data_IF_515306657900
#
_entry.id   IF_515306657900
#
_cell.length_a   1.000
_cell.length_b   1.000
_cell.length_c   1.000
_cell.angle_alpha   90.00
_cell.angle_beta   90.00
_cell.angle_gamma   90.00
#
_symmetry.space_group_name_H-M   'P 1'
#
loop_
_entity.id
_entity.type
_entity.pdbx_description
1 polymer ?
#
# COMPACT_ATOMS: atom_id res chain seq x y z
N UNK A 1 -9.34 24.66 29.92
CA UNK A 1 -9.59 23.66 28.74
C UNK A 1 -9.73 22.11 29.26
N UNK A 2 -11.13 21.79 29.63
CA UNK A 2 -11.01 20.42 29.84
C UNK A 2 -11.06 19.79 28.58
N UNK A 3 -9.39 18.62 28.98
CA UNK A 3 -9.50 18.02 28.04
C UNK A 3 -10.56 16.72 28.15
N UNK A 4 -11.30 16.55 27.66
CA UNK A 4 -12.77 15.79 27.37
C UNK A 4 -11.85 14.25 27.31
N UNK A 5 -12.29 13.39 28.47
CA UNK A 5 -11.89 11.51 28.81
C UNK A 5 -12.14 11.60 27.53
N UNK A 6 -10.89 10.34 27.20
CA UNK A 6 -11.54 9.76 25.51
C UNK A 6 -12.28 8.58 25.76
N UNK A 7 -13.34 8.55 25.02
CA UNK A 7 -14.46 7.63 24.95
C UNK A 7 -13.98 5.99 25.14
N UNK A 8 -12.70 5.79 24.85
CA UNK A 8 -12.13 4.02 25.46
C UNK A 8 -11.36 4.11 26.63
N UNK A 9 -11.49 4.93 27.43
CA UNK A 9 -11.00 4.84 28.93
C UNK A 9 -11.32 3.59 29.20
N UNK A 10 -10.65 2.94 29.02
CA UNK A 10 -10.79 1.20 29.81
C UNK A 10 -10.72 0.32 28.63
N UNK A 11 -10.62 0.37 27.45
CA UNK A 11 -10.22 -0.45 26.66
C UNK A 11 -8.34 -1.00 26.51
N UNK A 12 -8.22 -1.94 25.69
CA UNK A 12 -7.29 -2.35 25.07
C UNK A 12 -7.02 -1.37 24.33
N UNK A 13 -6.39 -1.18 23.26
CA UNK A 13 -5.30 -0.55 21.80
C UNK A 13 -6.37 -1.19 20.86
N UNK A 14 -6.54 -2.81 20.87
CA UNK A 14 -7.02 -3.27 19.85
C UNK A 14 -8.60 -3.03 19.65
N UNK A 15 -8.95 -3.10 21.19
CA UNK A 15 -10.13 -3.22 21.19
C UNK A 15 -11.22 -1.70 20.62
N UNK A 16 -10.29 -0.89 20.92
CA UNK A 16 -10.32 0.69 20.17
C UNK A 16 -10.18 1.02 18.57
N UNK A 17 -9.70 0.18 18.27
CA UNK A 17 -9.06 0.19 16.72
C UNK A 17 -10.09 -0.42 16.24
N UNK A 18 -10.64 -1.53 16.76
CA UNK A 18 -12.07 -2.12 16.04
C UNK A 18 -13.29 -1.10 16.02
N UNK A 19 -13.34 -0.93 17.45
CA UNK A 19 -14.58 0.06 17.79
C UNK A 19 -14.79 1.33 16.75
N UNK A 20 -13.27 1.88 16.63
CA UNK A 20 -13.46 3.07 15.51
C UNK A 20 -13.75 2.61 14.24
N UNK A 21 -12.43 1.40 14.02
CA UNK A 21 -13.41 0.84 12.23
C UNK A 21 -14.85 1.00 12.18
N UNK A 22 -15.15 -0.42 13.20
CA UNK A 22 -16.71 0.10 13.11
C UNK A 22 -17.58 1.40 12.56
N UNK A 23 -17.01 1.82 13.73
CA UNK A 23 -17.96 3.69 13.43
C UNK A 23 -17.73 4.56 11.90
N UNK A 24 -16.22 4.03 11.91
CA UNK A 24 -16.01 4.94 10.12
C UNK A 24 -17.30 3.92 9.34
N UNK A 25 -17.09 2.65 9.14
CA UNK A 25 -18.02 1.90 8.22
C UNK A 25 -19.73 2.35 8.46
N UNK A 26 -20.23 2.44 9.64
CA UNK A 26 -21.45 3.03 10.11
C UNK A 26 -21.84 4.51 9.22
N UNK A 27 -20.73 5.50 9.94
CA UNK A 27 -20.99 6.62 9.09
C UNK A 27 -20.77 6.82 7.69
N UNK A 28 -20.26 5.70 7.09
CA UNK A 28 -20.27 6.08 5.59
C UNK A 28 -21.48 5.18 4.85
N UNK A 29 -21.88 4.37 5.23
CA UNK A 29 -23.24 4.01 4.93
C UNK A 29 -24.31 4.70 5.15
N UNK A 30 -23.99 5.71 6.17
CA UNK A 30 -25.27 6.49 6.62
C UNK A 30 -25.01 7.86 5.78
N UNK A 31 -23.85 8.28 5.69
CA UNK A 31 -23.62 9.39 4.64
C UNK A 31 -23.69 8.75 3.23
N UNK A 32 -23.52 7.54 2.90
CA UNK A 32 -23.94 7.26 1.40
C UNK A 32 -25.59 7.37 1.62
N UNK A 33 -26.39 6.74 2.06
CA UNK A 33 -27.67 6.86 2.07
C UNK A 33 -28.57 7.90 2.16
N UNK A 34 -27.10 9.33 2.76
CA UNK A 34 -28.13 10.18 2.45
C UNK A 34 -27.41 11.32 1.60
N UNK A 35 -26.38 10.51 0.72
CA UNK A 35 -26.20 11.02 -0.66
C UNK A 35 -25.08 11.89 -0.49
N UNK A 36 -24.56 12.20 0.74
CA UNK A 36 -23.23 13.22 1.27
C UNK A 36 -22.19 12.77 0.66
N UNK A 37 -21.62 13.37 0.42
CA UNK A 37 -19.96 13.46 0.05
C UNK A 37 -18.94 13.42 1.31
N UNK A 38 -17.65 12.58 1.57
CA UNK A 38 -17.42 12.41 3.20
C UNK A 38 -16.05 12.51 3.08
N UNK A 39 -15.20 13.43 3.41
CA UNK A 39 -14.17 13.50 3.13
C UNK A 39 -13.21 12.38 4.18
N UNK A 40 -12.97 11.14 3.93
CA UNK A 40 -12.28 10.10 4.67
C UNK A 40 -11.27 10.45 5.31
N UNK A 41 -10.66 11.28 5.36
CA UNK A 41 -9.35 11.79 6.25
C UNK A 41 -9.56 12.56 7.35
N UNK A 42 -10.50 13.50 7.15
CA UNK A 42 -11.31 13.86 8.58
C UNK A 42 -12.15 13.09 9.17
N UNK A 43 -12.72 12.18 8.46
CA UNK A 43 -13.34 11.54 9.88
C UNK A 43 -12.28 10.39 10.18
N UNK A 44 -11.35 10.28 9.87
CA UNK A 44 -10.51 8.81 10.49
C UNK A 44 -9.84 9.56 11.48
N UNK A 45 -9.27 10.95 11.50
CA UNK A 45 -8.53 11.54 12.26
C UNK A 45 -9.53 12.39 13.38
N UNK A 46 -10.46 12.39 13.04
CA UNK A 46 -11.66 12.81 14.08
C UNK A 46 -12.36 11.52 15.13
N UNK A 47 -12.87 10.65 14.32
CA UNK A 47 -12.53 9.13 15.28
C UNK A 47 -11.74 8.90 16.13
N UNK A 48 -10.08 8.67 15.55
CA UNK A 48 -8.95 8.13 16.29
C UNK A 48 -8.72 9.51 17.26
N UNK A 49 -8.87 10.67 17.10
CA UNK A 49 -8.74 11.31 18.64
C UNK A 49 -9.55 11.36 19.29
N UNK A 50 -10.96 11.05 18.89
CA UNK A 50 -12.52 10.64 19.88
C UNK A 50 -11.76 9.58 20.86
N UNK A 51 -11.21 8.50 20.12
CA UNK A 51 -11.00 7.42 21.00
C UNK A 51 -9.66 7.15 21.54
N UNK A 52 -8.32 8.53 21.64
CA UNK A 52 -7.17 8.58 21.99
C UNK A 52 -6.34 7.70 20.97
N UNK A 53 -6.30 6.70 19.97
CA UNK A 53 -5.81 6.67 19.44
C UNK A 53 -4.31 7.47 19.12
N UNK A 54 -3.33 6.42 18.86
CA UNK A 54 -1.99 7.31 18.36
C UNK A 54 -1.76 7.42 17.02
N UNK A 55 -2.82 6.84 16.30
CA UNK A 55 -2.28 6.49 14.88
C UNK A 55 -3.91 6.17 14.30
N UNK A 56 -4.33 6.87 13.22
CA UNK A 56 -5.91 6.61 12.67
C UNK A 56 -4.92 5.59 11.98
N UNK A 57 -6.45 4.45 11.70
CA UNK A 57 -6.39 3.23 11.13
C UNK A 57 -6.22 3.28 9.47
N UNK A 58 -5.37 2.41 9.15
CA UNK A 58 -5.11 2.04 7.84
C UNK A 58 -6.30 1.67 6.67
N UNK A 59 -6.04 2.32 5.32
CA UNK A 59 -6.98 1.94 4.53
C UNK A 59 -7.27 0.41 4.49
N UNK A 60 -6.21 -0.41 4.49
CA UNK A 60 -6.69 -1.84 4.36
C UNK A 60 -7.30 -2.24 5.54
N UNK A 61 -7.20 -1.77 6.54
CA UNK A 61 -7.79 -2.44 7.80
C UNK A 61 -9.47 -2.21 7.48
N UNK A 62 -9.79 -0.71 7.67
CA UNK A 62 -11.26 -0.26 7.26
C UNK A 62 -11.67 -1.18 5.93
N UNK A 63 -11.09 -1.06 4.86
CA UNK A 63 -11.63 -2.15 3.77
C UNK A 63 -11.90 -3.60 3.89
N UNK A 64 -10.92 -3.73 5.05
CA UNK A 64 -10.90 -5.60 5.49
C UNK A 64 -12.01 -5.88 6.03
N UNK A 65 -12.61 -4.62 7.14
CA UNK A 65 -13.69 -4.96 8.28
C UNK A 65 -15.16 -4.68 7.58
N UNK A 66 -15.12 -4.04 5.79
CA UNK A 66 -16.28 -3.84 5.68
C UNK A 66 -17.16 -5.17 5.61
N UNK A 67 -18.66 -5.11 5.74
CA UNK A 67 -19.41 -6.22 5.60
C UNK A 67 -20.07 -6.33 4.28
N UNK A 68 -19.87 -7.76 3.95
CA UNK A 68 -19.77 -8.80 2.60
C UNK A 68 -21.15 -8.10 1.66
N UNK A 69 -22.34 -7.48 2.35
CA UNK A 69 -23.19 -6.56 2.17
C UNK A 69 -23.16 -5.01 1.60
N UNK A 70 -22.28 -4.98 2.12
CA UNK A 70 -21.43 -3.15 1.81
C UNK A 70 -20.72 -3.13 1.12
N UNK A 71 -19.92 -4.26 0.74
CA UNK A 71 -18.70 -4.40 -0.24
C UNK A 71 -18.79 -2.99 -1.42
N UNK A 72 -19.93 -4.50 -2.27
CA UNK A 72 -20.25 -3.58 -3.68
C UNK A 72 -20.66 -1.89 -3.73
N UNK A 73 -21.03 -1.30 -2.42
CA UNK A 73 -21.54 0.13 -2.24
C UNK A 73 -20.21 0.64 -1.85
N UNK A 74 -19.59 0.38 -1.00
CA UNK A 74 -18.30 1.14 -0.30
C UNK A 74 -16.99 1.20 -0.88
N UNK A 75 -16.32 0.28 -1.27
CA UNK A 75 -15.42 -0.73 -2.22
C UNK A 75 -15.24 0.43 -3.64
N UNK A 76 -16.08 0.45 -4.11
CA UNK A 76 -15.70 1.82 -5.30
C UNK A 76 -15.86 2.77 -4.36
N UNK A 77 -16.12 3.32 -3.42
CA UNK A 77 -15.78 5.11 -3.26
C UNK A 77 -14.71 4.63 -2.31
N UNK A 78 -14.33 3.71 -1.41
CA UNK A 78 -13.17 3.30 -0.57
C UNK A 78 -11.36 2.89 -1.73
N UNK A 79 -11.71 2.58 -2.84
CA UNK A 79 -10.98 2.29 -3.33
C UNK A 79 -9.74 3.47 -4.08
N UNK A 80 -8.39 3.39 -3.18
CA UNK A 80 -7.54 4.55 -3.72
C UNK A 80 -7.81 4.44 -5.55
N UNK A 81 -7.68 6.03 -6.17
CA UNK A 81 -7.82 6.03 -7.14
C UNK A 81 -7.37 5.28 -8.50
N UNK A 82 -8.04 4.46 -9.46
CA UNK A 82 -7.71 3.25 -10.42
C UNK A 82 -6.07 3.96 -10.86
N UNK A 83 -5.90 2.77 -10.17
CA UNK A 83 -3.91 3.09 -11.13
C UNK A 83 -4.24 2.21 -12.84
N UNK A 84 -3.61 3.15 -13.58
CA UNK A 84 -4.02 1.94 -14.65
C UNK A 84 -4.56 0.71 -14.80
N UNK A 85 -5.54 0.40 -14.52
CA UNK A 85 -6.85 -0.68 -14.11
C UNK A 85 -7.91 -0.24 -15.20
N UNK A 86 -8.05 0.42 -15.77
CA UNK A 86 -9.49 0.71 -16.61
C UNK A 86 -9.29 -0.52 -17.59
N UNK A 87 -7.96 -0.76 -18.06
CA UNK A 87 -8.22 -2.38 -18.92
C UNK A 87 -8.49 -4.01 -18.09
N UNK A 88 -8.36 -3.28 -16.45
CA UNK A 88 -8.60 -4.45 -15.65
C UNK A 88 -7.17 -5.40 -15.29
N UNK A 89 -6.38 -4.87 -15.73
CA UNK A 89 -4.55 -5.57 -16.03
C UNK A 89 -4.08 -5.11 -14.50
N UNK A 90 -3.57 -5.83 -13.86
CA UNK A 90 -2.90 -5.58 -12.74
C UNK A 90 -1.33 -5.76 -13.28
N UNK A 91 -0.12 -4.84 -12.37
CA UNK A 91 0.96 -4.59 -13.21
C UNK A 91 1.90 -5.29 -11.83
N UNK A 92 2.65 -5.99 -11.81
CA UNK A 92 3.61 -6.08 -10.99
C UNK A 92 4.79 -6.61 -11.80
N UNK A 93 5.53 -5.48 -11.49
CA UNK A 93 7.11 -5.12 -11.49
C UNK A 93 7.74 -6.23 -10.33
N UNK A 94 8.98 -7.14 -10.81
CA UNK A 94 9.82 -7.98 -10.42
C UNK A 94 11.40 -7.16 -10.77
N UNK A 95 12.40 -7.23 -9.76
CA UNK A 95 13.45 -6.92 -10.07
C UNK A 95 14.49 -8.35 -10.05
N UNK A 96 15.59 -8.66 -10.72
CA UNK A 96 16.18 -9.38 -10.94
C UNK A 96 16.86 -8.86 -9.88
N UNK A 97 18.10 -10.31 -9.61
CA UNK A 97 19.10 -10.10 -8.85
C UNK A 97 20.03 -9.11 -9.48
N UNK A 98 20.74 -8.14 -8.38
CA UNK A 98 21.79 -7.27 -8.80
C UNK A 98 22.86 -8.08 -9.47
N UNK A 99 23.81 -7.83 -10.68
CA UNK A 99 24.46 -8.33 -11.46
C UNK A 99 25.12 -7.42 -12.45
N UNK A 100 26.74 -7.42 -13.09
CA UNK A 100 27.39 -6.57 -13.34
C UNK A 100 26.97 -6.79 -15.20
N UNK A 101 26.73 -5.33 -15.51
CA UNK A 101 26.28 -5.59 -17.32
C UNK A 101 27.76 -6.73 -17.65
N UNK A 102 27.41 -7.25 -18.93
CA UNK A 102 27.99 -8.38 -19.44
C UNK A 102 29.38 -7.24 -20.59
N UNK A 103 28.53 -6.19 -20.82
CA UNK A 103 29.78 -5.46 -21.41
C UNK A 103 31.10 -4.95 -20.67
N UNK A 104 31.03 -5.37 -19.31
CA UNK A 104 32.62 -4.66 -18.98
C UNK A 104 33.20 -5.62 -19.03
N UNK A 105 32.97 -7.14 -18.95
CA UNK A 105 34.08 -7.99 -19.75
C UNK A 105 34.97 -7.37 -21.41
N UNK A 106 34.51 -6.71 -21.93
CA UNK A 106 34.95 -6.05 -23.48
C UNK A 106 35.56 -4.72 -23.31
N UNK A 107 34.79 -3.63 -22.47
CA UNK A 107 34.91 -2.57 -22.04
C UNK A 107 35.92 -2.28 -20.93
N UNK A 108 36.03 -3.22 -20.12
CA UNK A 108 36.79 -2.88 -18.93
C UNK A 108 35.88 -1.82 -17.75
N UNK A 109 34.62 -1.06 -18.04
CA UNK A 109 34.04 -0.52 -17.61
C UNK A 109 32.61 0.19 -17.69
N UNK A 110 31.62 0.60 -17.12
CA UNK A 110 30.60 0.36 -16.88
C UNK A 110 29.78 1.59 -17.51
N UNK A 111 28.53 1.90 -18.04
CA UNK A 111 28.29 3.16 -19.11
C UNK A 111 28.76 4.26 -18.09
N UNK A 112 28.89 5.10 -18.69
CA UNK A 112 29.32 6.69 -17.88
C UNK A 112 27.66 7.44 -17.11
N UNK A 113 26.72 7.15 -17.63
CA UNK A 113 25.36 7.62 -17.36
C UNK A 113 24.44 6.87 -16.47
N UNK A 114 25.51 5.18 -15.85
CA UNK A 114 24.64 4.54 -14.78
C UNK A 114 24.99 4.97 -13.61
N UNK A 115 23.57 5.22 -12.99
CA UNK A 115 23.98 5.55 -11.45
C UNK A 115 24.31 4.42 -10.68
N UNK A 116 23.79 3.52 -10.77
CA UNK A 116 23.58 2.56 -9.78
C UNK A 116 24.37 0.97 -9.84
N UNK A 117 23.86 0.42 -9.08
CA UNK A 117 24.84 -1.15 -9.72
C UNK A 117 25.44 -1.56 -8.50
N UNK A 118 26.21 -3.10 -8.93
CA UNK A 118 27.26 -3.67 -7.80
C UNK A 118 28.23 -3.11 -7.36
N UNK A 119 28.93 -1.99 -8.41
CA UNK A 119 29.91 -1.68 -8.33
C UNK A 119 29.85 0.30 -8.12
N UNK A 120 28.65 0.58 -7.59
CA UNK A 120 28.12 1.87 -7.08
C UNK A 120 28.15 1.95 -5.87
N UNK A 121 28.35 3.54 -4.93
CA UNK A 121 28.46 3.60 -4.11
C UNK A 121 26.39 3.36 -3.24
N UNK A 122 25.33 3.21 -4.02
CA UNK A 122 24.18 2.53 -3.63
C UNK A 122 24.24 1.15 -3.44
N UNK A 123 24.29 1.34 -1.75
CA UNK A 123 23.92 -0.36 -1.01
C UNK A 123 22.61 -1.39 -2.00
N UNK A 124 23.28 -2.63 -2.10
CA UNK A 124 22.25 -3.27 -2.86
C UNK A 124 21.28 -3.24 -3.62
N UNK A 125 21.76 -1.91 -4.61
CA UNK A 125 20.94 -1.64 -6.01
C UNK A 125 21.17 -2.26 -6.95
N UNK A 126 19.88 -2.53 -7.70
CA UNK A 126 19.92 -3.11 -9.20
C UNK A 126 20.63 -2.00 -10.04
N UNK A 127 21.07 -2.22 -11.23
CA UNK A 127 21.54 -1.93 -12.21
C UNK A 127 20.76 -0.87 -12.43
N UNK A 128 20.96 0.62 -12.75
CA UNK A 128 20.40 1.53 -13.59
C UNK A 128 19.27 2.49 -12.14
N UNK A 129 19.89 1.61 -11.03
CA UNK A 129 18.71 2.37 -10.15
C UNK A 129 19.27 2.34 -8.68
N UNK A 130 18.61 3.63 -7.94
CA UNK A 130 19.54 4.01 -6.24
C UNK A 130 19.17 3.37 -5.39
N UNK A 131 17.51 2.30 -5.37
CA UNK A 131 17.15 1.51 -4.31
C UNK A 131 16.36 2.15 -4.04
N UNK A 132 16.32 3.44 -4.05
CA UNK A 132 15.25 4.05 -3.10
C UNK A 132 13.59 4.29 -3.73
N UNK A 133 13.87 3.66 -5.00
CA UNK A 133 12.69 3.59 -5.56
C UNK A 133 11.55 2.86 -5.36
N UNK A 134 10.11 2.51 -5.00
CA UNK A 134 9.38 1.47 -4.51
C UNK A 134 9.27 0.46 -5.02
N UNK A 135 9.36 0.03 -6.21
CA UNK A 135 10.04 -1.03 -6.38
C UNK A 135 11.32 -1.84 -6.08
N UNK A 136 12.43 -1.10 -5.91
CA UNK A 136 13.38 -1.12 -5.67
C UNK A 136 13.97 -1.85 -4.46
N UNK A 137 13.22 -1.16 -3.74
CA UNK A 137 12.44 -0.77 -2.48
C UNK A 137 12.04 -2.25 -1.63
N UNK A 138 11.62 -2.55 -2.13
CA UNK A 138 10.44 -4.28 -2.32
C UNK A 138 11.34 -5.43 -2.58
N UNK A 139 11.99 -5.16 -3.84
CA UNK A 139 12.95 -6.30 -4.12
C UNK A 139 13.99 -6.53 -3.02
N UNK A 140 14.92 -5.10 -2.40
CA UNK A 140 15.56 -4.93 -1.17
C UNK A 140 14.69 -5.97 -0.28
N UNK A 141 14.02 -5.44 0.46
CA UNK A 141 12.86 -6.58 1.05
C UNK A 141 13.08 -7.58 1.35
N UNK A 142 12.58 -7.77 -0.50
CA UNK A 142 12.32 -9.37 -0.56
C UNK A 142 13.81 -10.18 -0.79
N UNK A 143 14.73 -9.44 -0.41
CA UNK A 143 16.10 -10.51 -1.22
C UNK A 143 16.14 -10.77 -2.87
N UNK A 144 15.70 -10.06 -3.10
CA UNK A 144 15.57 -10.52 -5.02
C UNK A 144 14.41 -11.63 -4.57
N UNK A 145 14.27 -12.30 -3.59
CA UNK A 145 13.26 -13.74 -4.07
C UNK A 145 12.06 -13.41 -5.27
N UNK A 146 11.97 -14.24 -6.29
CA UNK A 146 10.77 -13.58 -7.43
C UNK A 146 9.48 -13.99 -7.37
N UNK A 147 9.17 -14.96 -5.94
CA UNK A 147 8.30 -15.57 -5.53
C UNK A 147 7.68 -14.61 -4.08
N UNK A 148 8.31 -14.45 -3.19
CA UNK A 148 7.95 -13.35 -2.29
C UNK A 148 7.82 -11.55 -3.19
N UNK A 149 8.86 -11.25 -4.04
CA UNK A 149 8.43 -10.13 -4.42
C UNK A 149 6.90 -9.98 -5.37
N UNK A 150 6.54 -11.34 -5.79
CA UNK A 150 5.61 -11.20 -6.63
C UNK A 150 4.32 -11.49 -5.50
N UNK A 151 4.45 -12.25 -4.57
CA UNK A 151 2.85 -12.66 -3.86
C UNK A 151 3.42 -11.15 -2.62
N UNK A 152 4.08 -11.25 -2.28
CA UNK A 152 3.76 -9.58 -1.49
C UNK A 152 2.92 -8.42 -2.17
N UNK A 153 3.14 -8.03 -3.33
CA UNK A 153 2.65 -7.04 -4.39
C UNK A 153 1.35 -7.85 -5.21
N UNK A 154 0.87 -8.55 -5.63
CA UNK A 154 -0.47 -9.37 -5.48
C UNK A 154 -1.03 -9.18 -4.37
N UNK A 155 -0.91 -9.57 -2.88
CA UNK A 155 -1.72 -9.24 -1.86
C UNK A 155 -2.06 -8.20 -1.42
N UNK A 156 -0.78 -7.06 -1.74
CA UNK A 156 -1.02 -5.88 -1.38
C UNK A 156 -2.27 -5.46 -2.79
N UNK A 157 -2.56 -5.82 -3.68
CA UNK A 157 -3.11 -5.00 -4.10
C UNK A 157 -4.92 -5.74 -3.94
N UNK A 158 -4.63 -6.57 -4.03
CA UNK A 158 -6.08 -7.50 -3.42
C UNK A 158 -6.47 -6.46 -2.02
N UNK A 159 -5.67 -6.30 -0.97
CA UNK A 159 -5.76 -5.73 0.04
C UNK A 159 -6.26 -4.19 -0.36
N UNK A 160 -5.95 -3.58 -0.64
CA UNK A 160 -6.19 -1.78 -1.90
C UNK A 160 -7.74 -2.25 -2.53
N UNK A 161 -8.28 -3.28 -2.62
CA UNK A 161 -9.82 -3.50 -2.62
C UNK A 161 -9.12 -3.47 -4.99
N UNK A 162 -8.21 -3.63 -5.29
CA UNK A 162 -8.05 -4.16 -6.51
C UNK A 162 -8.22 -6.04 -7.46
N UNK A 163 -8.88 -5.59 -8.25
CA UNK A 163 -9.20 -7.13 -8.92
C UNK A 163 -7.39 -7.61 -9.12
N UNK A 164 -7.20 -8.88 -9.46
CA UNK A 164 -5.55 -9.06 -9.89
C UNK A 164 -6.14 -10.33 -10.58
N UNK A 165 -6.93 -10.50 -11.48
CA UNK A 165 -7.83 -11.63 -12.11
C UNK A 165 -6.36 -11.99 -13.35
N UNK A 166 -6.03 -10.45 -14.09
CA UNK A 166 -5.49 -10.53 -15.21
C UNK A 166 -4.00 -9.93 -14.38
N UNK A 167 -2.90 -10.25 -14.62
CA UNK A 167 -1.74 -9.71 -13.88
C UNK A 167 -0.40 -9.56 -15.17
N UNK A 168 0.04 -9.16 -15.70
CA UNK A 168 1.17 -8.33 -16.37
C UNK A 168 2.42 -8.11 -15.77
N UNK A 169 3.53 -9.04 -15.93
CA UNK A 169 4.57 -9.05 -15.14
C UNK A 169 5.33 -8.06 -16.25
N UNK A 170 6.07 -7.38 -15.49
CA UNK A 170 7.43 -6.62 -15.79
C UNK A 170 8.24 -7.20 -15.31
N UNK A 171 9.25 -7.24 -15.57
CA UNK A 171 10.75 -7.77 -15.41
C UNK A 171 11.74 -6.39 -15.66
N UNK A 172 12.63 -6.02 -14.73
CA UNK A 172 13.79 -4.81 -14.87
C UNK A 172 15.04 -5.02 -13.75
#
# INVERSE_FOLDING_TARGET
MTKKKPLGAGLSRDERMLIVVSEIIQELLKAHHEGKDVNLNRLKTRLASNYGLPSAPRLVDIIAAVPHEAKPILLPKLKAKPIRTASGIAVVAVMCKPHRCPHINMTGNICVYCPGGPDSDFEYSTQSYTGYEPTSMRAIRARYDPFLQTRHRVEQLKQLGHSVDKVEFIVM
#
